data_IF_837545345491
#
_entry.id   IF_837545345491
#
_cell.length_a   1.000
_cell.length_b   1.000
_cell.length_c   1.000
_cell.angle_alpha   90.00
_cell.angle_beta   90.00
_cell.angle_gamma   90.00
#
_symmetry.space_group_name_H-M   'P 1'
#
loop_
_entity.id
_entity.type
_entity.pdbx_description
1 polymer ?
#
# COMPACT_ATOMS: atom_id res chain seq x y z
N UNK A 1 -6.27 22.54 -12.79
CA UNK A 1 -6.56 21.35 -11.86
C UNK A 1 -7.04 22.02 -10.69
N UNK A 2 -8.15 22.07 -10.32
CA UNK A 2 -9.10 22.11 -9.34
C UNK A 2 -8.21 21.61 -7.69
N UNK A 3 -7.62 22.30 -6.69
CA UNK A 3 -7.32 21.79 -5.95
C UNK A 3 -7.89 20.58 -4.67
N UNK A 4 -7.69 19.42 -4.57
CA UNK A 4 -8.51 18.28 -3.95
C UNK A 4 -9.04 18.72 -2.82
N UNK A 5 -10.54 18.55 -2.22
CA UNK A 5 -11.25 18.81 -1.64
C UNK A 5 -11.00 18.42 -0.02
N UNK A 6 -10.34 19.29 1.11
CA UNK A 6 -9.85 19.13 2.24
C UNK A 6 -10.67 18.74 2.87
N UNK A 7 -10.49 17.23 3.30
CA UNK A 7 -11.72 16.84 4.23
C UNK A 7 -12.03 17.73 5.32
N UNK A 8 -13.04 17.47 5.94
CA UNK A 8 -13.73 18.24 6.87
C UNK A 8 -13.68 17.04 8.78
N UNK A 9 -13.25 15.88 8.59
CA UNK A 9 -13.23 15.26 9.63
C UNK A 9 -12.26 13.87 9.96
N UNK A 10 -11.36 13.68 10.28
CA UNK A 10 -10.68 12.34 10.75
C UNK A 10 -11.66 10.81 10.76
N UNK A 11 -10.95 10.09 10.20
CA UNK A 11 -11.28 8.47 9.98
C UNK A 11 -11.53 8.27 12.12
N UNK A 12 -11.94 7.39 12.04
CA UNK A 12 -11.81 6.34 13.29
C UNK A 12 -10.69 5.80 13.76
N UNK A 13 -9.59 6.33 15.16
CA UNK A 13 -8.27 6.07 14.57
C UNK A 13 -7.83 4.54 14.59
N UNK A 14 -8.86 3.73 14.92
CA UNK A 14 -9.11 1.91 15.04
C UNK A 14 -9.36 1.58 13.89
N UNK A 15 -9.64 2.45 12.50
CA UNK A 15 -10.05 1.61 11.28
C UNK A 15 -8.66 1.09 10.90
N UNK A 16 -7.62 1.48 11.14
CA UNK A 16 -6.15 0.36 10.73
C UNK A 16 -6.04 0.72 9.26
N UNK A 17 -6.28 1.76 8.76
CA UNK A 17 -6.70 2.55 7.34
C UNK A 17 -5.75 1.88 6.15
N UNK A 18 -4.46 2.18 6.63
CA UNK A 18 -3.13 1.76 5.95
C UNK A 18 -2.72 0.42 5.68
N UNK A 19 -3.36 -0.57 6.50
CA UNK A 19 -3.60 -2.21 6.63
C UNK A 19 -4.20 -2.85 5.66
N UNK A 20 -5.30 -1.71 4.84
CA UNK A 20 -6.48 -2.14 4.38
C UNK A 20 -6.66 -1.91 2.71
N UNK A 21 -7.39 -2.34 2.09
CA UNK A 21 -6.86 -1.56 0.34
C UNK A 21 -8.24 -0.87 0.68
N UNK A 22 -8.93 -0.07 -0.69
CA UNK A 22 -9.86 0.58 -0.96
C UNK A 22 -11.19 -0.12 -0.77
N UNK A 23 -11.32 -1.61 -1.16
CA UNK A 23 -12.60 -2.15 -1.23
C UNK A 23 -12.84 -2.33 0.59
N UNK A 24 -11.84 -2.79 0.83
CA UNK A 24 -11.84 -3.65 2.62
C UNK A 24 -12.00 -2.17 3.31
N UNK A 25 -11.47 -0.83 3.35
CA UNK A 25 -11.34 0.20 4.41
C UNK A 25 -12.91 0.74 4.68
N UNK A 26 -13.58 0.55 3.11
CA UNK A 26 -14.92 1.39 3.35
C UNK A 26 -15.85 0.78 3.84
N UNK A 27 -15.61 -0.65 3.86
CA UNK A 27 -16.38 -1.75 4.13
C UNK A 27 -16.34 -1.82 5.84
N UNK A 28 -14.93 -1.90 6.33
CA UNK A 28 -14.28 -1.84 7.72
C UNK A 28 -15.25 -0.58 8.68
N UNK A 29 -15.01 0.37 7.62
CA UNK A 29 -15.44 1.64 8.27
C UNK A 29 -17.00 1.20 8.44
N UNK A 30 -17.76 0.93 7.86
CA UNK A 30 -19.47 0.60 7.93
C UNK A 30 -19.51 -0.19 9.32
N UNK A 31 -18.56 -1.60 8.97
CA UNK A 31 -19.16 -2.57 10.24
C UNK A 31 -18.91 -1.93 11.46
N UNK A 32 -17.55 -0.85 11.23
CA UNK A 32 -17.31 -0.55 12.64
C UNK A 32 -18.28 0.75 13.43
N UNK A 33 -18.21 1.27 12.71
CA UNK A 33 -19.15 2.60 12.85
C UNK A 33 -20.83 1.64 13.56
N UNK A 34 -21.80 0.59 12.50
CA UNK A 34 -22.47 0.42 13.12
C UNK A 34 -23.02 -0.75 13.88
N UNK A 35 -22.02 -1.06 14.00
CA UNK A 35 -21.94 -3.12 14.74
C UNK A 35 -20.50 -3.19 15.51
N UNK A 36 -19.43 -1.86 15.64
CA UNK A 36 -18.48 -2.13 16.73
C UNK A 36 -17.64 -3.29 16.03
N UNK A 37 -18.17 -3.91 15.28
CA UNK A 37 -17.11 -4.87 14.62
C UNK A 37 -15.31 -4.22 14.12
N UNK A 38 -14.45 -4.86 14.90
CA UNK A 38 -12.91 -4.95 14.19
C UNK A 38 -12.80 -4.91 12.89
N UNK A 39 -11.73 -3.97 12.17
CA UNK A 39 -11.59 -4.27 10.88
C UNK A 39 -10.45 -4.83 11.01
N UNK A 40 -9.73 -5.85 11.66
CA UNK A 40 -8.99 -6.50 11.94
C UNK A 40 -9.25 -8.08 11.26
N UNK A 41 -10.29 -8.27 11.32
CA UNK A 41 -10.81 -9.36 11.50
C UNK A 41 -10.68 -9.70 9.82
N UNK A 42 -10.78 -8.59 9.16
CA UNK A 42 -10.17 -8.87 7.28
C UNK A 42 -8.87 -9.91 7.21
N UNK A 43 -8.24 -9.83 8.45
CA UNK A 43 -6.74 -10.18 8.21
C UNK A 43 -6.85 -11.45 8.67
N UNK A 44 -8.39 -12.26 9.11
CA UNK A 44 -8.15 -13.54 9.40
C UNK A 44 -7.25 -14.73 8.86
N UNK A 45 -8.29 -14.61 7.30
CA UNK A 45 -7.23 -15.49 6.46
C UNK A 45 -6.62 -14.70 5.58
N UNK A 46 -5.36 -15.18 5.40
CA UNK A 46 -3.64 -14.96 4.44
C UNK A 46 -3.56 -16.40 3.48
N UNK A 47 -4.10 -15.48 2.25
CA UNK A 47 -3.97 -16.80 0.74
C UNK A 47 -2.77 -16.55 0.27
N UNK A 48 -2.46 -17.44 -1.00
CA UNK A 48 -1.83 -17.00 -2.26
C UNK A 48 -2.85 -18.06 -2.89
N UNK A 49 -3.28 -17.51 -3.76
CA UNK A 49 -4.36 -18.05 -4.94
C UNK A 49 -4.09 -17.10 -6.07
N UNK A 50 -2.91 -16.96 -6.69
CA UNK A 50 -3.41 -16.55 -7.93
C UNK A 50 -4.33 -16.98 -9.00
N UNK A 51 -5.03 -15.97 -9.23
CA UNK A 51 -6.14 -16.22 -10.72
C UNK A 51 -5.22 -16.10 -12.24
N UNK A 52 -5.54 -17.06 -12.86
CA UNK A 52 -5.17 -16.58 -14.33
C UNK A 52 -6.11 -15.62 -14.72
N UNK A 53 -5.22 -14.65 -15.40
CA UNK A 53 -5.80 -13.48 -16.38
C UNK A 53 -6.19 -13.80 -17.32
N UNK A 54 -6.25 -14.94 -18.13
CA UNK A 54 -5.94 -15.61 -19.20
C UNK A 54 -4.89 -15.34 -20.39
N UNK A 55 -4.89 -15.82 -21.43
CA UNK A 55 -3.81 -15.85 -22.98
C UNK A 55 -2.94 -14.67 -22.45
N UNK A 56 -1.85 -14.60 -22.18
CA UNK A 56 -0.84 -12.97 -22.08
C UNK A 56 -0.73 -12.32 -21.64
N UNK A 57 -1.92 -12.70 -20.66
CA UNK A 57 -1.82 -11.67 -19.61
C UNK A 57 -1.16 -12.53 -17.75
N UNK A 58 -0.82 -11.46 -17.22
CA UNK A 58 0.25 -11.89 -16.01
C UNK A 58 -0.98 -12.70 -15.21
N UNK A 59 -0.15 -13.02 -14.33
CA UNK A 59 -1.78 -13.75 -13.54
C UNK A 59 -1.39 -12.72 -11.58
N UNK A 60 -2.78 -12.84 -11.27
CA UNK A 60 -3.03 -11.91 -10.20
C UNK A 60 -4.01 -12.49 -9.04
N UNK A 61 -3.01 -11.71 -7.64
CA UNK A 61 -3.52 -12.03 -6.34
C UNK A 61 -4.26 -11.34 -5.88
N UNK A 62 -4.97 -10.03 -6.88
CA UNK A 62 -5.83 -9.15 -6.70
C UNK A 62 -6.63 -10.04 -7.20
N UNK A 63 -8.24 -10.05 -6.24
CA UNK A 63 -9.84 -10.74 -6.65
C UNK A 63 -10.28 -10.30 -7.23
N UNK A 64 -11.34 -10.20 -7.85
CA UNK A 64 -12.17 -10.23 -8.84
C UNK A 64 -13.12 -9.15 -7.79
N UNK A 65 -13.36 -8.04 -7.91
CA UNK A 65 -14.15 -7.09 -7.13
C UNK A 65 -15.13 -7.40 -6.18
N UNK A 66 -16.24 -8.43 -6.61
CA UNK A 66 -17.30 -8.77 -6.42
C UNK A 66 -16.76 -9.90 -5.51
N UNK A 67 -16.36 -10.78 -6.02
CA UNK A 67 -15.95 -11.59 -4.70
C UNK A 67 -15.10 -11.50 -3.96
N UNK A 68 -14.02 -10.23 -3.88
CA UNK A 68 -13.52 -9.46 -2.84
C UNK A 68 -14.42 -8.99 -1.80
N UNK A 69 -15.54 -7.90 -2.29
CA UNK A 69 -16.55 -7.55 -1.73
C UNK A 69 -17.28 -8.50 -0.73
N UNK A 70 -17.86 -9.83 -1.71
CA UNK A 70 -18.29 -10.57 -0.48
C UNK A 70 -17.53 -11.47 0.32
N UNK A 71 -16.19 -11.78 0.36
CA UNK A 71 -15.66 -12.26 0.96
C UNK A 71 -15.25 -11.65 2.40
N UNK A 72 -15.46 -10.08 2.03
CA UNK A 72 -14.81 -8.86 3.04
C UNK A 72 -16.22 -8.65 3.84
N UNK A 73 -17.33 -8.55 3.40
CA UNK A 73 -18.63 -8.64 4.08
C UNK A 73 -18.67 -9.77 4.90
N UNK A 74 -18.71 -11.03 4.20
CA UNK A 74 -18.86 -11.96 5.34
C UNK A 74 -18.04 -11.98 6.19
N UNK A 75 -16.95 -11.64 6.13
CA UNK A 75 -15.46 -11.55 7.28
C UNK A 75 -16.12 -10.42 8.37
N UNK A 76 -17.03 -9.37 8.04
CA UNK A 76 -17.31 -8.48 9.05
C UNK A 76 -18.76 -8.48 9.44
N UNK A 77 -19.28 -9.79 9.24
CA UNK A 77 -20.76 -9.93 9.35
C UNK A 77 -21.80 -9.32 8.63
N UNK A 78 -21.51 -8.82 7.77
CA UNK A 78 -22.25 -8.04 6.52
C UNK A 78 -22.61 -8.64 5.60
N UNK A 79 -24.15 -8.53 5.28
CA UNK A 79 -24.62 -8.66 3.93
C UNK A 79 -24.46 -7.84 2.79
N UNK A 80 -24.22 -7.93 1.88
CA UNK A 80 -24.61 -7.00 0.49
C UNK A 80 -25.83 -7.31 -0.08
N UNK A 81 -26.57 -6.31 -0.47
CA UNK A 81 -27.40 -6.68 -1.31
C UNK A 81 -27.08 -6.64 -2.78
N UNK A 82 -27.75 -7.44 -3.57
CA UNK A 82 -27.67 -6.93 -5.33
C UNK A 82 -27.02 -6.07 -5.41
N UNK A 83 -25.98 -5.76 -6.31
CA UNK A 83 -25.05 -4.50 -6.83
C UNK A 83 -26.71 -3.79 -7.63
N UNK A 84 -26.68 -2.69 -7.06
CA UNK A 84 -27.63 -1.61 -8.55
C UNK A 84 -26.63 -0.63 -9.16
N UNK A 85 -26.52 -1.36 -10.59
CA UNK A 85 -26.03 -0.24 -11.54
C UNK A 85 -26.44 1.37 -11.40
N UNK A 86 -26.07 2.52 -11.03
CA UNK A 86 -26.25 3.48 -11.66
C UNK A 86 -25.96 3.81 -12.73
N UNK A 87 -26.86 4.44 -13.63
CA UNK A 87 -26.34 4.84 -15.29
C UNK A 87 -25.45 6.45 -14.75
N UNK A 88 -24.09 6.42 -15.81
CA UNK A 88 -23.37 7.56 -16.42
C UNK A 88 -24.44 8.87 -15.26
N UNK A 89 -23.16 9.63 -14.60
CA UNK A 89 -23.59 11.06 -14.35
C UNK A 89 -25.32 10.83 -13.33
N UNK A 90 -25.41 9.71 -13.04
CA UNK A 90 -26.61 9.84 -11.69
C UNK A 90 -26.56 10.39 -10.37
N UNK A 91 -27.04 11.25 -10.52
CA UNK A 91 -27.33 12.78 -9.17
C UNK A 91 -28.07 11.93 -8.14
N UNK A 92 -29.01 10.90 -8.95
CA UNK A 92 -30.25 10.46 -7.70
C UNK A 92 -29.96 9.36 -6.94
N UNK A 93 -29.33 8.94 -6.07
CA UNK A 93 -29.40 7.73 -5.55
C UNK A 93 -30.65 7.59 -4.76
N UNK A 94 -30.47 5.88 -4.74
CA UNK A 94 -31.41 4.84 -4.61
C UNK A 94 -32.19 5.58 -3.23
N UNK A 95 -33.43 5.30 -3.17
CA UNK A 95 -34.46 6.32 -2.19
C UNK A 95 -34.01 4.54 -1.14
N UNK A 96 -34.44 5.31 0.22
CA UNK A 96 -34.01 4.51 1.76
C UNK A 96 -33.10 4.66 2.62
N UNK A 97 -33.44 4.60 3.75
CA UNK A 97 -32.62 5.03 4.93
C UNK A 97 -31.04 4.07 4.87
N UNK A 98 -30.15 4.92 5.41
CA UNK A 98 -29.10 4.10 5.91
C UNK A 98 -27.66 4.50 4.35
N UNK A 99 -26.56 4.30 5.13
CA UNK A 99 -25.21 4.72 4.35
C UNK A 99 -25.59 3.57 3.27
N UNK A 100 -24.91 4.28 1.73
CA UNK A 100 -24.70 3.62 0.94
C UNK A 100 -23.06 2.72 0.39
N UNK A 101 -23.00 1.44 0.09
CA UNK A 101 -21.87 1.63 -0.57
C UNK A 101 -21.34 1.45 -1.62
N UNK A 102 -20.80 2.81 -2.23
CA UNK A 102 -20.62 2.56 -3.36
C UNK A 102 -19.56 2.52 -4.13
N UNK A 103 -19.18 1.68 -5.50
CA UNK A 103 -18.11 1.78 -5.85
C UNK A 103 -18.26 2.17 -7.60
N UNK A 104 -17.36 3.12 -7.92
CA UNK A 104 -17.18 3.74 -9.08
C UNK A 104 -15.61 3.85 -9.89
N UNK A 105 -15.38 4.29 -10.64
CA UNK A 105 -14.13 4.64 -11.13
C UNK A 105 -13.02 5.84 -10.65
N UNK A 106 -12.13 5.30 -9.69
CA UNK A 106 -11.25 6.74 -9.21
C UNK A 106 -10.81 7.64 -10.30
N UNK A 107 -10.86 7.33 -11.36
CA UNK A 107 -10.72 8.41 -12.66
C UNK A 107 -11.49 9.81 -12.54
N UNK A 108 -12.53 9.66 -12.07
CA UNK A 108 -13.37 10.44 -11.48
C UNK A 108 -14.44 11.55 -10.23
N UNK A 109 -13.03 10.74 -9.36
CA UNK A 109 -13.02 11.28 -8.00
C UNK A 109 -12.48 12.33 -7.68
N UNK A 110 -13.15 13.43 -7.54
CA UNK A 110 -11.57 14.36 -7.19
C UNK A 110 -11.00 14.35 -5.22
N UNK A 111 -11.45 13.83 -4.66
CA UNK A 111 -10.75 13.54 -3.45
C UNK A 111 -10.06 12.28 -3.25
N UNK A 112 -9.24 11.51 -4.46
CA UNK A 112 -8.30 10.39 -4.83
C UNK A 112 -7.21 10.85 -5.63
N UNK A 113 -6.10 10.46 -5.40
CA UNK A 113 -4.96 11.51 -6.22
C UNK A 113 -5.24 10.74 -7.65
N UNK A 114 -6.15 9.69 -7.98
CA UNK A 114 -6.27 8.71 -9.00
C UNK A 114 -6.91 10.01 -10.16
N UNK A 115 -7.43 10.57 -9.92
CA UNK A 115 -8.98 11.61 -10.46
C UNK A 115 -7.87 12.33 -11.69
N UNK A 116 -8.28 12.22 -12.79
CA UNK A 116 -7.58 12.10 -13.93
C UNK A 116 -6.25 12.01 -14.42
N UNK A 117 -6.25 10.74 -13.86
CA UNK A 117 -4.76 10.16 -14.03
C UNK A 117 -4.98 8.28 -14.23
N UNK A 118 -5.28 7.77 -13.62
CA UNK A 118 -5.92 6.46 -13.54
C UNK A 118 -7.22 5.82 -13.41
N UNK A 119 -7.58 4.94 -14.16
CA UNK A 119 -8.64 4.12 -14.21
C UNK A 119 -8.90 2.90 -13.18
N UNK A 120 -9.53 2.49 -12.52
CA UNK A 120 -9.16 1.69 -11.29
C UNK A 120 -10.63 1.66 -10.60
N UNK A 121 -11.49 0.66 -9.74
CA UNK A 121 -12.42 0.26 -9.30
C UNK A 121 -11.94 1.15 -7.94
N UNK A 122 -12.77 2.01 -7.46
CA UNK A 122 -12.90 2.63 -6.07
C UNK A 122 -13.63 2.53 -5.20
N UNK A 123 -13.97 2.26 -3.73
CA UNK A 123 -15.16 2.23 -3.24
C UNK A 123 -14.79 3.41 -2.23
N UNK A 124 -16.26 3.87 -1.76
CA UNK A 124 -16.15 5.18 -0.74
C UNK A 124 -17.93 4.42 0.07
N UNK A 125 -18.35 5.26 1.08
CA UNK A 125 -19.59 5.50 1.90
C UNK A 125 -20.25 6.68 1.12
N UNK A 126 -21.60 6.61 0.65
CA UNK A 126 -22.62 7.34 0.54
C UNK A 126 -23.42 7.51 1.53
N UNK A 127 -23.34 9.00 1.73
CA UNK A 127 -24.69 9.38 2.80
C UNK A 127 -25.44 10.64 2.13
N UNK A 128 -26.39 10.86 2.92
CA UNK A 128 -26.92 12.49 2.87
C UNK A 128 -27.02 13.04 3.85
N UNK A 129 -27.03 14.28 4.23
CA UNK A 129 -27.24 15.16 5.19
C UNK A 129 -28.47 15.40 5.52
N UNK A 130 -28.79 16.54 6.46
CA UNK A 130 -29.99 17.25 6.85
C UNK A 130 -30.44 18.19 5.80
N UNK A 131 -29.75 18.56 4.99
CA UNK A 131 -29.86 19.53 3.84
C UNK A 131 -29.95 18.61 2.41
N UNK A 132 -30.38 17.60 2.60
CA UNK A 132 -29.98 16.54 1.26
C UNK A 132 -28.73 16.10 0.50
N UNK A 133 -27.74 17.20 1.08
CA UNK A 133 -26.46 17.10 0.38
C UNK A 133 -25.81 15.89 0.50
N UNK A 134 -24.85 15.56 -0.65
CA UNK A 134 -24.38 14.29 -0.41
C UNK A 134 -23.03 13.98 0.21
N UNK A 135 -23.15 13.24 1.40
CA UNK A 135 -21.72 12.78 2.32
C UNK A 135 -20.89 11.56 1.94
N UNK A 136 -19.83 12.22 1.28
CA UNK A 136 -18.74 10.78 1.16
C UNK A 136 -17.66 10.90 2.09
N UNK A 137 -17.31 9.46 2.75
CA UNK A 137 -16.41 8.90 3.50
C UNK A 137 -15.75 8.28 3.10
N UNK A 138 -13.94 7.95 2.82
CA UNK A 138 -13.41 7.45 2.07
C UNK A 138 -12.18 6.98 3.61
N UNK A 139 -12.18 5.79 4.18
CA UNK A 139 -10.93 5.25 4.70
C UNK A 139 -10.07 5.42 3.98
N UNK A 140 -9.79 5.20 2.77
CA UNK A 140 -8.20 4.87 1.85
C UNK A 140 -7.37 5.52 2.20
N UNK A 141 -6.26 5.06 2.37
CA UNK A 141 -4.83 5.62 3.03
C UNK A 141 -3.77 4.77 1.99
N UNK A 142 -2.77 5.46 0.80
CA UNK A 142 -1.82 5.23 0.23
C UNK A 142 -1.34 6.24 0.50
N UNK A 143 0.32 5.95 -0.32
CA UNK A 143 1.08 6.88 -1.01
C UNK A 143 0.81 5.87 -2.70
N UNK A 144 0.45 7.37 -3.73
CA UNK A 144 0.97 6.67 -4.98
C UNK A 144 1.86 7.68 -5.91
N UNK A 145 1.77 7.95 -7.34
CA UNK A 145 3.05 8.06 -7.95
C UNK A 145 1.95 9.75 -8.15
N UNK A 146 0.73 9.85 -7.84
CA UNK A 146 -0.04 10.88 -8.34
C UNK A 146 -0.37 12.11 -6.93
N UNK A 147 -0.22 11.43 -5.59
CA UNK A 147 0.14 12.23 -4.52
C UNK A 147 -0.55 11.00 -3.42
N UNK A 148 -0.69 11.40 -1.82
CA UNK A 148 -0.92 10.66 -0.97
C UNK A 148 -2.83 10.65 -0.81
N UNK A 149 -3.42 9.30 -1.27
CA UNK A 149 -4.70 9.38 -0.75
C UNK A 149 -4.98 9.01 0.73
N UNK A 150 -5.29 9.63 1.05
CA UNK A 150 -5.91 10.36 3.19
C UNK A 150 -7.33 9.77 3.45
N UNK A 151 -7.52 9.05 4.16
CA UNK A 151 -8.76 9.37 4.63
C UNK A 151 -9.56 10.04 5.08
N UNK A 152 -10.57 10.64 4.43
CA UNK A 152 -11.58 11.95 4.77
C UNK A 152 -13.30 11.42 4.57
N UNK A 153 -13.93 13.08 5.11
CA UNK A 153 -15.45 13.32 5.01
C UNK A 153 -15.39 14.72 3.72
N UNK A 154 -16.18 14.58 2.63
CA UNK A 154 -16.42 15.34 1.19
C UNK A 154 -18.36 15.63 2.39
N UNK A 155 -18.60 17.03 1.47
CA UNK A 155 -19.96 16.94 1.28
C UNK A 155 -19.67 17.50 -0.42
N UNK A 156 -20.78 17.16 -1.27
CA UNK A 156 -20.60 17.54 -2.61
C UNK A 156 -22.08 17.86 -2.59
N UNK A 157 -22.25 19.02 -3.88
CA UNK A 157 -23.59 19.15 -4.58
C UNK A 157 -24.14 18.24 -5.40
N UNK A 158 -25.44 17.85 -5.40
CA UNK A 158 -25.54 17.10 -6.62
C UNK A 158 -24.98 16.94 -7.84
N UNK A 159 -24.61 17.89 -8.76
CA UNK A 159 -23.90 18.63 -9.96
C UNK A 159 -22.66 17.83 -9.23
N UNK A 160 -21.94 18.23 -7.98
CA UNK A 160 -20.34 17.43 -8.15
C UNK A 160 -20.53 15.94 -7.81
N UNK A 161 -21.67 15.65 -7.29
CA UNK A 161 -22.27 14.35 -7.42
C UNK A 161 -22.05 13.20 -8.81
N UNK A 162 -22.95 13.54 -9.61
CA UNK A 162 -22.96 13.42 -10.81
C UNK A 162 -21.52 13.61 -11.68
N UNK A 163 -21.13 14.16 -11.71
CA UNK A 163 -19.62 14.56 -12.24
C UNK A 163 -18.44 13.65 -11.96
N UNK A 164 -18.39 13.20 -10.15
CA UNK A 164 -18.04 11.92 -9.58
C UNK A 164 -18.63 10.51 -9.75
N UNK A 165 -19.54 10.58 -10.89
CA UNK A 165 -20.05 9.00 -11.05
C UNK A 165 -20.70 9.40 -12.52
N UNK A 166 -19.78 9.75 -13.40
CA UNK A 166 -20.03 10.22 -14.88
C UNK A 166 -19.97 8.88 -15.62
N UNK A 167 -19.18 7.91 -14.83
CA UNK A 167 -19.02 6.37 -15.75
C UNK A 167 -20.26 5.84 -15.33
N UNK A 168 -20.74 5.75 -14.60
CA UNK A 168 -21.67 5.08 -13.63
C UNK A 168 -20.89 4.69 -12.16
N UNK A 169 -21.96 3.44 -11.60
CA UNK A 169 -21.16 3.10 -10.56
C UNK A 169 -22.03 2.15 -9.96
N UNK A 170 -21.49 1.16 -9.15
CA UNK A 170 -22.44 -0.03 -8.54
C UNK A 170 -22.73 0.47 -6.90
N UNK A 171 -23.54 0.39 -6.40
CA UNK A 171 -24.50 0.88 -5.32
C UNK A 171 -24.72 -0.71 -4.78
N UNK A 172 -24.41 -0.90 -3.01
CA UNK A 172 -25.13 -1.73 -2.20
C UNK A 172 -25.80 -1.19 -1.50
N UNK A 173 -26.80 -1.43 -0.18
CA UNK A 173 -26.79 -1.67 0.86
C UNK A 173 -26.09 -2.80 1.70
N UNK A 174 -25.83 -2.13 2.87
CA UNK A 174 -25.49 -3.32 3.94
C UNK A 174 -26.41 -3.65 5.21
N UNK A 175 -26.57 -4.85 6.02
CA UNK A 175 -26.96 -4.96 7.10
C UNK A 175 -26.33 -5.90 7.21
N UNK A 176 -26.35 -6.04 8.66
CA UNK A 176 -25.74 -7.20 9.51
C UNK A 176 -26.71 -8.62 9.17
N UNK A 177 -25.51 -9.87 8.94
CA UNK A 177 -25.94 -11.16 8.24
C UNK A 177 -25.87 -12.04 9.23
N UNK A 178 -25.04 -11.48 10.59
CA UNK A 178 -24.98 -12.27 11.81
C UNK A 178 -23.83 -12.04 12.84
N UNK A 179 -23.27 -13.27 13.23
CA UNK A 179 -21.59 -12.96 13.67
C UNK A 179 -20.55 -12.87 12.94
N UNK A 180 -19.79 -12.51 12.73
CA UNK A 180 -18.41 -12.73 11.94
C UNK A 180 -18.00 -13.88 11.65
N UNK A 181 -17.76 -14.45 10.68
CA UNK A 181 -17.22 -15.94 10.35
C UNK A 181 -15.94 -15.45 10.78
N UNK A 182 -15.53 -16.60 11.50
CA UNK A 182 -14.11 -16.84 11.73
C UNK A 182 -13.73 -17.84 10.50
N UNK A 183 -12.50 -16.77 9.88
CA UNK A 183 -11.89 -17.48 8.99
C UNK A 183 -10.40 -17.79 9.41
N UNK A 184 -10.28 -19.04 9.63
CA UNK A 184 -8.56 -19.35 10.84
C UNK A 184 -7.82 -20.01 9.55
N UNK A 185 -7.82 -19.95 8.26
CA UNK A 185 -6.92 -20.48 7.48
C UNK A 185 -6.31 -19.53 6.65
N UNK A 186 -4.93 -20.08 7.10
CA UNK A 186 -3.72 -19.43 6.16
C UNK A 186 -3.38 -20.54 5.24
N UNK A 187 -4.15 -20.64 4.21
CA UNK A 187 -3.48 -21.14 2.75
C UNK A 187 -2.28 -21.41 2.17
N UNK A 188 -1.73 -22.15 2.61
CA UNK A 188 -0.41 -22.59 2.13
C UNK A 188 -0.42 -22.39 0.70
N UNK A 189 0.58 -21.59 -0.09
CA UNK A 189 0.71 -21.72 -1.29
C UNK A 189 1.44 -23.28 -1.62
N UNK A 190 1.33 -24.06 -2.21
CA UNK A 190 1.98 -24.49 -3.28
C UNK A 190 2.91 -24.44 -3.62
N UNK A 191 4.59 -25.10 -3.90
CA UNK A 191 5.32 -24.71 -4.47
C UNK A 191 5.08 -24.66 -5.96
N UNK A 192 4.73 -25.58 -6.33
CA UNK A 192 4.06 -25.41 -7.77
C UNK A 192 3.05 -24.40 -8.19
N UNK A 193 2.59 -23.40 -7.45
CA UNK A 193 1.52 -22.59 -7.64
C UNK A 193 2.68 -21.04 -7.55
N UNK A 194 3.89 -21.24 -6.54
CA UNK A 194 4.59 -20.36 -6.55
C UNK A 194 5.60 -20.39 -7.98
N UNK A 195 6.12 -21.17 -8.46
CA UNK A 195 7.17 -21.41 -9.61
C UNK A 195 6.20 -21.00 -10.61
N UNK A 196 5.21 -21.23 -10.53
CA UNK A 196 3.97 -21.13 -11.65
C UNK A 196 4.36 -19.58 -11.73
N UNK A 197 3.66 -19.01 -10.66
CA UNK A 197 3.19 -17.90 -11.22
C UNK A 197 4.71 -16.64 -10.87
N UNK A 198 5.92 -16.63 -10.40
CA UNK A 198 7.19 -16.40 -10.63
C UNK A 198 7.48 -16.51 -12.28
N UNK A 199 7.11 -17.45 -12.92
CA UNK A 199 7.87 -18.03 -14.08
C UNK A 199 6.76 -17.15 -15.02
N UNK A 200 5.72 -16.92 -14.72
CA UNK A 200 4.92 -15.93 -15.94
C UNK A 200 5.10 -14.60 -15.89
N UNK A 201 5.62 -13.75 -14.46
CA UNK A 201 6.71 -12.59 -14.67
C UNK A 201 8.01 -13.03 -14.91
N UNK A 202 8.59 -14.00 -15.02
CA UNK A 202 10.32 -13.97 -15.71
C UNK A 202 10.15 -14.25 -17.21
N UNK A 203 9.17 -14.49 -17.66
CA UNK A 203 8.81 -15.49 -19.13
C UNK A 203 8.37 -13.83 -20.29
N UNK A 204 7.53 -13.01 -19.36
CA UNK A 204 6.81 -12.40 -19.99
C UNK A 204 7.43 -11.32 -20.83
N UNK A 205 7.40 -11.10 -21.99
CA UNK A 205 8.44 -10.17 -23.06
C UNK A 205 8.31 -8.91 -22.79
N UNK A 206 6.71 -8.25 -22.55
CA UNK A 206 7.17 -7.15 -21.93
C UNK A 206 7.30 -6.66 -20.94
N UNK A 207 8.92 -6.66 -20.22
CA UNK A 207 9.40 -6.35 -18.76
C UNK A 207 8.94 -5.28 -17.87
N UNK A 208 8.72 -4.07 -19.21
CA UNK A 208 8.18 -2.98 -18.25
C UNK A 208 6.46 -3.16 -17.41
N UNK A 209 5.72 -3.95 -18.64
CA UNK A 209 4.25 -4.09 -18.17
C UNK A 209 4.52 -5.32 -16.66
N UNK A 210 5.14 -6.35 -17.07
CA UNK A 210 5.73 -7.54 -15.83
C UNK A 210 5.56 -6.94 -14.88
N UNK A 211 7.15 -5.49 -14.57
CA UNK A 211 7.46 -5.02 -13.53
C UNK A 211 6.58 -4.21 -12.64
N UNK A 212 5.43 -3.16 -13.61
CA UNK A 212 4.48 -2.66 -13.40
C UNK A 212 3.43 -3.23 -12.98
N UNK A 213 2.99 -4.53 -13.00
CA UNK A 213 2.13 -5.19 -12.44
C UNK A 213 2.58 -5.68 -11.38
N UNK A 214 3.76 -6.48 -11.30
CA UNK A 214 4.43 -7.05 -10.04
C UNK A 214 4.79 -5.66 -8.69
N UNK A 215 4.96 -4.75 -9.25
CA UNK A 215 4.60 -3.60 -8.45
C UNK A 215 3.37 -3.70 -7.77
N UNK A 216 2.06 -3.75 -8.52
CA UNK A 216 0.88 -3.68 -7.53
C UNK A 216 0.83 -5.30 -6.49
N UNK A 217 1.14 -6.29 -7.36
CA UNK A 217 1.03 -7.49 -6.67
C UNK A 217 1.55 -7.35 -5.57
N UNK A 218 3.49 -6.98 -5.26
CA UNK A 218 4.06 -6.80 -4.44
C UNK A 218 3.82 -6.45 -3.52
N UNK A 219 2.66 -5.11 -3.62
CA UNK A 219 2.59 -4.27 -2.16
C UNK A 219 0.73 -5.13 -1.67
N UNK A 220 0.15 -5.57 -2.81
CA UNK A 220 -1.09 -6.53 -2.23
C UNK A 220 -0.62 -7.84 -1.09
N UNK A 221 0.18 -8.29 -1.70
CA UNK A 221 0.99 -9.73 -1.06
C UNK A 221 1.63 -8.62 0.45
N UNK A 222 2.06 -7.88 0.48
CA UNK A 222 2.61 -7.48 1.82
C UNK A 222 1.48 -6.50 2.71
N UNK A 223 0.94 -6.01 2.15
CA UNK A 223 0.19 -5.68 2.64
C UNK A 223 -1.10 -6.70 3.53
N UNK A 224 -1.35 -7.37 3.31
CA UNK A 224 -2.47 -8.80 3.32
C UNK A 224 -1.86 -9.62 4.28
N UNK A 225 -0.19 -9.47 4.54
CA UNK A 225 0.33 -10.29 5.75
C UNK A 225 0.91 -9.61 6.86
N UNK A 226 0.82 -7.65 6.55
CA UNK A 226 0.86 -7.16 7.82
C UNK A 226 -0.64 -7.04 8.06
N UNK A 227 -1.54 -7.17 7.46
CA UNK A 227 -3.33 -7.17 7.92
C UNK A 227 -3.21 -8.55 9.15
N UNK A 228 -2.93 -9.86 8.51
CA UNK A 228 -3.11 -11.08 8.93
C UNK A 228 -1.92 -11.01 10.22
N UNK A 229 -0.81 -10.46 10.31
CA UNK A 229 -0.03 -10.01 11.55
C UNK A 229 -0.71 -8.99 12.51
N UNK A 230 -1.09 -8.50 12.39
CA UNK A 230 -2.40 -7.57 12.99
C UNK A 230 -3.25 -8.10 13.75
N UNK A 231 -4.10 -8.71 12.82
CA UNK A 231 -4.81 -9.86 13.15
C UNK A 231 -4.65 -10.48 14.45
N UNK A 232 -3.06 -11.75 14.20
CA UNK A 232 -3.21 -12.35 15.10
C UNK A 232 -2.19 -11.56 16.66
N UNK A 233 -2.18 -10.36 16.35
CA UNK A 233 -1.21 -9.60 17.04
C UNK A 233 -2.50 -9.41 18.42
N UNK A 234 -3.88 -8.75 17.67
CA UNK A 234 -4.70 -8.35 18.23
C UNK A 234 -5.29 -10.10 19.43
N UNK A 235 -4.64 -11.63 18.94
CA UNK A 235 -4.97 -12.30 19.36
C UNK A 235 -4.13 -12.86 20.50
N UNK A 236 -3.03 -12.32 20.99
CA UNK A 236 -1.33 -12.81 21.17
C UNK A 236 -0.27 -12.17 20.85
N UNK A 237 0.63 -12.25 21.32
CA UNK A 237 2.04 -11.86 20.96
C UNK A 237 2.48 -12.32 19.71
N UNK A 238 3.06 -11.23 18.75
CA UNK A 238 3.44 -11.73 17.43
C UNK A 238 5.06 -12.28 17.36
N UNK A 239 5.65 -13.58 16.92
CA UNK A 239 7.08 -13.77 16.85
C UNK A 239 8.18 -12.98 16.62
N UNK A 240 9.21 -12.65 16.90
CA UNK A 240 10.07 -12.10 16.07
C UNK A 240 10.08 -11.99 14.68
N UNK A 241 10.13 -13.88 14.40
CA UNK A 241 10.18 -14.30 13.00
C UNK A 241 9.15 -13.26 11.76
N UNK A 242 8.00 -12.90 12.56
CA UNK A 242 6.89 -12.11 11.76
C UNK A 242 7.53 -11.24 11.51
N UNK A 243 7.64 -10.59 12.54
CA UNK A 243 8.26 -8.74 12.28
C UNK A 243 9.65 -8.69 11.22
N UNK A 244 10.52 -9.89 11.18
CA UNK A 244 11.58 -9.70 10.49
C UNK A 244 10.76 -10.05 8.75
N UNK A 245 9.87 -11.40 9.01
CA UNK A 245 9.59 -11.73 7.41
C UNK A 245 8.45 -10.51 7.19
N UNK A 246 7.80 -9.61 7.29
CA UNK A 246 7.17 -8.28 7.26
C UNK A 246 7.91 -7.24 6.71
N UNK A 247 9.23 -7.05 7.54
CA UNK A 247 10.20 -6.12 6.69
C UNK A 247 10.67 -6.67 5.50
N UNK A 248 10.76 -8.53 5.92
CA UNK A 248 11.68 -8.33 3.93
C UNK A 248 10.25 -8.36 2.95
N UNK A 249 9.19 -8.18 3.42
CA UNK A 249 7.92 -7.93 2.19
C UNK A 249 7.68 -6.63 1.69
N UNK A 250 8.02 -5.47 3.00
CA UNK A 250 8.62 -4.19 2.81
C UNK A 250 9.20 -4.10 1.77
N UNK A 251 10.65 -4.46 2.48
CA UNK A 251 11.41 -4.46 1.09
C UNK A 251 11.52 -4.65 -0.46
N UNK A 252 10.85 -5.97 -0.45
CA UNK A 252 11.00 -6.28 -2.12
C UNK A 252 9.48 -5.67 -2.71
N UNK A 253 8.55 -5.16 -1.75
CA UNK A 253 7.79 -4.08 -2.52
C UNK A 253 8.24 -3.18 -2.97
N UNK A 254 9.21 -2.03 -2.56
CA UNK A 254 10.24 -1.47 -2.42
C UNK A 254 11.06 -1.62 -3.77
N UNK A 255 11.65 -2.77 -3.51
CA UNK A 255 12.69 -3.06 -4.51
C UNK A 255 12.18 -3.13 -5.67
N UNK A 256 10.62 -3.58 -6.15
CA UNK A 256 10.28 -3.98 -7.27
C UNK A 256 9.33 -2.84 -7.65
N UNK A 257 9.11 -1.30 -6.98
CA UNK A 257 8.96 -0.44 -7.37
C UNK A 257 10.45 0.71 -8.23
N UNK A 258 11.23 0.22 -7.58
CA UNK A 258 12.67 0.86 -8.28
C UNK A 258 12.52 0.06 -9.10
N UNK A 259 12.61 -1.70 -9.62
CA UNK A 259 12.81 -1.23 -10.86
C UNK A 259 11.86 -1.27 -11.84
N UNK A 260 10.97 -1.49 -11.64
CA UNK A 260 10.10 -0.53 -12.53
C UNK A 260 10.20 0.16 -12.80
N UNK A 261 10.65 1.55 -12.22
CA UNK A 261 11.20 3.16 -12.38
C UNK A 261 12.31 2.91 -13.15
N UNK A 262 12.92 2.02 -13.23
CA UNK A 262 14.40 1.96 -13.81
C UNK A 262 14.66 1.63 -14.90
N UNK A 263 13.08 0.08 -15.34
CA UNK A 263 13.18 -0.45 -16.30
C UNK A 263 12.40 0.83 -17.17
N UNK A 264 10.97 1.14 -16.93
CA UNK A 264 10.32 2.78 -17.07
C UNK A 264 11.26 3.74 -17.98
N UNK A 265 12.27 3.63 -17.67
CA UNK A 265 13.07 4.78 -18.56
C UNK A 265 14.52 4.07 -18.79
N UNK A 266 14.05 3.18 -19.31
CA UNK A 266 14.85 2.38 -20.66
C UNK A 266 16.06 2.11 -19.78
N UNK A 267 16.91 2.09 -18.36
CA UNK A 267 17.58 1.28 -17.49
C UNK A 267 17.70 -0.59 -17.71
N UNK A 268 18.52 -1.30 -17.35
CA UNK A 268 18.10 -2.57 -17.15
C UNK A 268 17.53 -3.03 -15.59
N UNK A 269 16.70 -4.17 -15.73
CA UNK A 269 15.93 -4.53 -15.28
C UNK A 269 17.00 -5.19 -13.63
N UNK A 270 17.12 -4.45 -12.86
CA UNK A 270 17.62 -5.03 -11.34
C UNK A 270 17.51 -6.69 -11.31
N UNK A 271 18.53 -7.64 -11.17
CA UNK A 271 18.39 -8.63 -10.74
C UNK A 271 17.74 -9.37 -9.28
N UNK A 272 17.37 -10.46 -9.20
CA UNK A 272 16.64 -10.74 -8.01
C UNK A 272 15.16 -10.56 -6.63
N UNK A 273 14.36 -9.63 -7.82
CA UNK A 273 12.91 -9.35 -7.34
C UNK A 273 12.01 -11.02 -6.75
N UNK A 274 12.04 -10.83 -8.02
CA UNK A 274 11.70 -12.74 -8.37
C UNK A 274 12.09 -13.47 -7.43
N UNK A 275 13.43 -13.84 -6.99
CA UNK A 275 13.64 -15.01 -6.58
C UNK A 275 13.37 -14.84 -5.42
N UNK A 276 13.59 -13.69 -4.89
CA UNK A 276 13.07 -12.75 -3.67
C UNK A 276 11.55 -13.63 -2.93
N UNK A 277 10.68 -13.13 -3.84
CA UNK A 277 9.48 -13.41 -4.09
C UNK A 277 9.10 -15.10 -4.19
N UNK A 278 9.28 -15.56 -4.37
CA UNK A 278 9.60 -16.83 -4.45
C UNK A 278 10.01 -17.74 -2.97
N UNK A 279 11.55 -17.05 -2.79
CA UNK A 279 11.46 -17.23 -0.84
C UNK A 279 10.31 -16.94 -0.39
N UNK A 280 10.19 -15.19 -0.36
CA UNK A 280 8.81 -15.48 0.84
C UNK A 280 7.65 -16.00 0.17
N UNK A 281 7.31 -16.33 -0.19
CA UNK A 281 5.92 -16.81 -0.77
C UNK A 281 6.27 -18.06 0.32
N UNK A 282 7.40 -18.92 -0.22
CA UNK A 282 7.50 -20.26 0.26
C UNK A 282 7.40 -20.45 1.89
N UNK A 283 8.27 -19.02 2.38
CA UNK A 283 8.33 -19.01 3.97
C UNK A 283 7.20 -18.62 4.35
N UNK A 284 5.67 -18.25 3.91
CA UNK A 284 4.60 -17.56 4.78
C UNK A 284 4.11 -18.96 5.53
N UNK A 285 3.87 -20.23 4.99
CA UNK A 285 3.41 -21.02 5.82
C UNK A 285 4.21 -21.85 7.01
N UNK A 286 5.64 -21.45 6.76
CA UNK A 286 6.54 -21.51 8.19
C UNK A 286 6.32 -20.51 9.25
N UNK A 287 6.12 -19.71 8.47
CA UNK A 287 6.12 -18.13 9.36
C UNK A 287 4.47 -17.66 10.36
N UNK A 288 3.62 -18.21 9.39
CA UNK A 288 2.61 -17.20 9.69
C UNK A 288 1.71 -18.79 9.95
N UNK A 289 1.91 -20.13 10.11
CA UNK A 289 1.61 -21.93 11.01
C UNK A 289 1.75 -21.69 12.21
N UNK A 290 3.40 -21.22 12.41
CA UNK A 290 3.80 -21.48 13.49
C UNK A 290 3.01 -21.30 15.29
N UNK A 291 3.05 -22.16 15.84
CA UNK A 291 2.36 -22.25 17.32
C UNK A 291 2.81 -21.37 17.72
N UNK A 292 2.21 -20.26 18.78
CA UNK A 292 2.65 -19.34 19.54
C UNK A 292 4.32 -19.91 20.58
N UNK A 293 5.02 -19.63 20.72
CA UNK A 293 5.61 -19.99 22.14
C UNK A 293 5.08 -19.06 22.90
N UNK A 294 4.68 -19.52 24.20
CA UNK A 294 4.60 -19.18 25.44
C UNK A 294 5.68 -18.40 25.90
N UNK A 295 5.59 -17.57 26.45
CA UNK A 295 6.99 -16.52 27.04
C UNK A 295 7.60 -17.28 28.29
N UNK A 296 8.61 -17.83 28.47
CA UNK A 296 9.58 -17.24 29.51
C UNK A 296 10.29 -16.34 28.81
N UNK A 297 10.38 -15.38 30.05
CA UNK A 297 11.49 -14.09 29.98
C UNK A 297 12.62 -14.04 29.76
N UNK A 298 13.28 -13.74 28.69
CA UNK A 298 14.94 -13.42 29.04
C UNK A 298 15.18 -11.90 29.17
N UNK A 299 15.99 -11.50 29.25
CA UNK A 299 16.64 -10.17 29.75
C UNK A 299 17.29 -9.26 27.96
N UNK A 300 17.10 -8.37 28.35
CA UNK A 300 17.75 -7.08 27.03
C UNK A 300 19.18 -7.12 26.43
N UNK A 301 19.71 -6.86 25.55
CA UNK A 301 20.90 -6.89 25.19
C UNK A 301 21.79 -5.35 25.39
N UNK A 302 23.16 -5.69 25.44
CA UNK A 302 23.93 -3.76 25.84
C UNK A 302 24.30 -3.58 24.48
N UNK A 303 24.72 -1.97 24.72
CA UNK A 303 25.44 -1.46 23.55
C UNK A 303 26.20 -1.80 22.43
N UNK A 304 26.06 -1.33 21.56
CA UNK A 304 27.40 -1.42 20.48
C UNK A 304 28.01 0.04 20.25
N UNK A 305 28.98 0.51 20.33
CA UNK A 305 29.86 1.32 19.70
C UNK A 305 29.99 1.60 18.25
N UNK A 306 29.54 2.72 17.47
CA UNK A 306 30.49 2.85 16.37
C UNK A 306 31.80 3.59 16.10
N UNK A 307 32.82 2.72 15.59
CA UNK A 307 34.06 3.49 14.78
C UNK A 307 34.27 3.92 13.51
N UNK A 308 34.50 5.78 13.24
CA UNK A 308 34.56 6.14 12.77
C UNK A 308 35.97 5.81 11.85
N UNK A 309 35.42 5.83 10.48
CA UNK A 309 37.16 5.47 8.96
C UNK A 309 36.59 6.31 8.18
N UNK A 310 37.59 7.40 7.66
CA UNK A 310 37.70 8.37 7.08
C UNK A 310 37.08 8.28 5.23
N UNK A 311 36.29 8.81 4.83
CA UNK A 311 35.90 9.17 3.31
C UNK A 311 35.93 10.51 2.64
N UNK A 312 36.19 10.52 1.37
CA UNK A 312 36.54 11.60 0.95
C UNK A 312 35.70 12.52 0.63
N UNK A 313 36.10 14.05 0.43
CA UNK A 313 35.22 15.32 0.63
C UNK A 313 33.93 15.04 0.81
N UNK A 314 33.30 14.90 2.57
CA UNK A 314 32.12 14.09 2.81
C UNK A 314 31.13 15.44 2.95
N UNK A 315 31.94 16.41 3.00
CA UNK A 315 31.02 17.72 2.80
C UNK A 315 30.19 18.19 1.34
N UNK A 316 30.76 17.82 0.64
CA UNK A 316 30.16 18.03 -0.34
C UNK A 316 29.36 17.28 -1.06
N UNK A 317 29.50 15.44 -0.79
CA UNK A 317 28.79 14.54 -1.19
C UNK A 317 27.24 14.91 -0.49
N UNK A 318 27.50 15.25 1.17
CA UNK A 318 26.92 15.72 1.84
C UNK A 318 25.81 16.41 1.60
N UNK A 319 26.17 17.80 1.18
CA UNK A 319 25.86 18.65 0.50
C UNK A 319 24.63 18.61 -0.93
N UNK A 320 25.34 17.80 -1.48
CA UNK A 320 24.98 17.07 -2.81
C UNK A 320 23.13 16.48 -2.66
N UNK A 321 23.43 15.90 -1.87
CA UNK A 321 22.53 14.45 -1.15
C UNK A 321 21.15 15.32 -0.88
N UNK A 322 21.65 16.69 0.47
CA UNK A 322 20.46 17.30 1.25
C UNK A 322 19.97 18.01 0.35
N UNK A 323 20.84 18.83 -0.97
CA UNK A 323 19.98 19.43 -2.37
C UNK A 323 19.17 18.60 -2.86
N UNK A 324 19.47 17.75 -3.44
CA UNK A 324 18.31 16.57 -4.33
C UNK A 324 17.14 16.21 -2.87
N UNK A 325 17.34 15.92 -1.78
CA UNK A 325 16.38 15.61 -0.32
C UNK A 325 15.60 16.83 -0.60
N UNK A 326 15.80 18.31 -0.36
CA UNK A 326 15.23 19.28 -0.35
C UNK A 326 14.55 19.34 -1.42
N UNK A 327 15.36 19.50 -2.48
CA UNK A 327 14.30 19.65 -4.15
C UNK A 327 13.03 19.14 -4.17
N UNK A 328 13.15 17.29 -3.56
CA UNK A 328 12.11 16.60 -3.79
C UNK A 328 10.92 16.85 -2.81
N UNK A 329 12.14 17.14 -1.47
CA UNK A 329 10.39 17.42 -0.29
C UNK A 329 10.32 19.17 -0.41
N UNK A 330 10.63 19.56 -1.12
CA UNK A 330 10.56 21.27 -1.26
C UNK A 330 10.69 21.80 0.01
N UNK A 331 11.77 21.55 0.95
CA UNK A 331 11.91 21.77 1.95
C UNK A 331 13.23 22.64 2.24
N UNK A 332 13.93 23.69 2.70
CA UNK A 332 15.31 24.34 2.92
C UNK A 332 16.24 23.59 3.22
N UNK A 333 17.32 23.23 2.16
CA UNK A 333 18.09 21.81 2.42
C UNK A 333 19.18 22.56 4.21
N UNK A 334 19.09 23.35 4.74
CA UNK A 334 19.72 24.03 5.47
C UNK A 334 18.82 23.24 7.06
N UNK A 335 17.44 22.82 6.86
CA UNK A 335 17.08 21.67 7.74
C UNK A 335 17.47 20.70 7.75
N UNK A 336 17.52 20.08 6.71
CA UNK A 336 18.42 18.60 6.22
C UNK A 336 19.78 18.42 7.03
N UNK A 337 20.69 19.56 6.75
CA UNK A 337 21.99 19.62 7.25
C UNK A 337 21.84 19.63 8.70
N UNK A 338 20.72 20.30 9.37
CA UNK A 338 20.68 20.65 10.50
C UNK A 338 20.42 19.07 11.23
N UNK A 339 20.14 17.77 10.48
CA UNK A 339 19.82 16.45 11.11
C UNK A 339 18.78 16.36 11.27
N UNK A 340 17.54 17.03 10.52
CA UNK A 340 15.68 17.16 10.35
C UNK A 340 15.93 15.82 9.78
N UNK A 341 15.05 14.51 10.42
CA UNK A 341 14.61 13.01 9.37
C UNK A 341 14.28 13.21 9.03
N UNK A 342 13.99 12.58 7.68
CA UNK A 342 13.00 12.81 6.60
C UNK A 342 11.60 12.47 6.43
N UNK A 343 11.59 11.37 7.31
CA UNK A 343 10.56 10.66 7.85
C UNK A 343 9.47 11.73 8.57
N UNK A 344 10.30 13.15 9.19
CA UNK A 344 9.39 13.72 9.86
C UNK A 344 9.31 15.25 9.16
N UNK A 345 9.22 15.16 7.58
CA UNK A 345 8.57 15.89 6.90
C UNK A 345 7.51 15.29 6.22
N UNK A 346 6.12 16.29 6.04
CA UNK A 346 4.92 15.96 5.51
C UNK A 346 5.23 15.88 4.00
N UNK A 347 4.62 14.58 3.57
CA UNK A 347 4.64 14.16 2.32
C UNK A 347 5.81 13.50 2.00
N UNK A 348 6.95 13.11 2.76
CA UNK A 348 7.61 12.07 2.79
C UNK A 348 7.17 10.82 2.62
N UNK A 349 7.49 9.76 1.76
CA UNK A 349 7.03 8.38 1.25
C UNK A 349 7.91 8.06 0.43
N UNK A 350 7.77 6.46 0.35
CA UNK A 350 8.11 5.59 -0.35
C UNK A 350 8.37 5.77 -1.82
N UNK A 351 7.47 6.52 -2.33
CA UNK A 351 7.52 7.40 -4.14
C UNK A 351 8.83 8.10 -4.07
N UNK A 352 8.60 9.54 -2.84
CA UNK A 352 9.38 10.48 -2.64
C UNK A 352 10.85 9.95 -2.42
N UNK A 353 10.89 8.83 -1.44
CA UNK A 353 12.60 8.28 -1.28
C UNK A 353 12.88 8.05 -3.30
N UNK A 354 12.14 7.14 -3.80
CA UNK A 354 12.72 7.06 -4.69
C UNK A 354 12.91 8.28 -5.45
N UNK A 355 12.32 9.01 -5.92
CA UNK A 355 12.61 10.03 -6.68
C UNK A 355 14.30 10.93 -5.79
N UNK A 356 14.10 11.04 -4.44
CA UNK A 356 15.61 11.30 -3.90
C UNK A 356 16.41 10.48 -4.51
N UNK A 357 16.34 9.36 -4.25
CA UNK A 357 17.53 7.98 -4.53
C UNK A 357 17.67 8.48 -6.13
N UNK A 358 17.33 8.70 -7.38
CA UNK A 358 17.11 8.44 -8.29
C UNK A 358 18.04 9.74 -8.78
N UNK A 359 17.48 11.21 -8.26
CA UNK A 359 18.46 12.11 -8.28
C UNK A 359 19.39 12.56 -7.72
N UNK A 360 19.98 11.58 -6.64
CA UNK A 360 21.38 12.01 -6.17
C UNK A 360 22.37 10.71 -7.74
N UNK A 361 21.41 9.49 -8.15
CA UNK A 361 22.38 8.58 -8.84
C UNK A 361 22.47 9.52 -9.79
N UNK A 362 21.50 10.29 -10.49
CA UNK A 362 21.98 11.51 -12.10
C UNK A 362 22.85 12.13 -11.25
N UNK A 363 22.78 12.95 -10.42
CA UNK A 363 23.68 13.96 -10.22
C UNK A 363 24.90 13.66 -10.03
N UNK A 364 25.16 12.11 -9.16
CA UNK A 364 26.98 11.57 -8.80
C UNK A 364 27.06 10.99 -9.46
N UNK A 365 26.41 10.73 -10.44
CA UNK A 365 26.65 9.27 -11.37
C UNK A 365 27.20 8.10 -10.97
N UNK A 366 26.35 7.68 -10.24
CA UNK A 366 26.44 6.40 -9.19
C UNK A 366 25.20 5.47 -9.79
N UNK A 367 25.53 4.50 -9.59
CA UNK A 367 24.23 3.36 -8.90
C UNK A 367 24.44 2.77 -7.82
N UNK A 368 23.43 2.92 -7.19
CA UNK A 368 23.60 2.31 -5.82
C UNK A 368 22.93 0.72 -5.89
N UNK A 369 23.53 -0.13 -4.79
CA UNK A 369 23.54 -1.42 -5.17
C UNK A 369 22.02 -1.70 -4.03
N UNK A 370 20.83 -2.81 -4.81
CA UNK A 370 19.84 -2.85 -4.78
C UNK A 370 19.87 -3.47 -3.03
N UNK A 371 21.19 -3.61 -2.53
CA UNK A 371 20.99 -4.12 -1.18
C UNK A 371 21.07 -3.31 -0.08
N UNK A 372 21.57 -1.84 -0.99
CA UNK A 372 21.67 -0.62 -0.13
C UNK A 372 20.46 0.37 0.17
N UNK A 373 19.52 0.01 -1.05
CA UNK A 373 18.06 0.82 -0.65
C UNK A 373 17.31 0.12 0.28
N UNK A 374 17.31 0.08 1.32
CA UNK A 374 16.36 -0.12 2.31
C UNK A 374 16.11 0.46 3.33
N UNK A 375 14.90 0.37 4.28
CA UNK A 375 14.37 1.87 4.97
C UNK A 375 15.39 2.18 5.90
N UNK A 376 16.14 1.20 6.79
CA UNK A 376 17.32 1.73 7.36
C UNK A 376 18.49 2.67 6.82
N UNK A 377 18.95 2.74 5.24
CA UNK A 377 19.77 3.60 5.14
C UNK A 377 18.75 4.22 4.21
N UNK A 378 17.52 4.74 4.05
CA UNK A 378 16.53 5.84 3.82
C UNK A 378 15.92 7.02 4.23
N UNK A 379 15.58 6.34 5.43
CA UNK A 379 14.82 7.42 6.59
C UNK A 379 15.78 8.38 6.80
N UNK A 380 16.74 8.59 6.78
CA UNK A 380 17.84 9.96 7.05
C UNK A 380 18.58 10.09 6.35
N UNK A 381 19.46 11.93 6.14
CA UNK A 381 19.99 12.32 5.36
C UNK A 381 22.12 11.24 5.48
N UNK A 382 21.82 10.83 7.03
CA UNK A 382 23.29 10.34 6.81
C UNK A 382 22.99 8.68 6.53
N UNK A 383 21.98 8.08 6.49
CA UNK A 383 21.70 6.56 5.31
C UNK A 383 22.07 6.80 4.23
N UNK A 384 21.52 8.30 3.40
CA UNK A 384 21.71 8.02 2.15
C UNK A 384 23.22 8.54 1.60
N UNK A 385 24.13 9.25 2.15
CA UNK A 385 24.75 9.95 2.24
C UNK A 385 25.98 8.35 2.67
N UNK A 386 26.12 7.23 3.42
CA UNK A 386 26.53 6.21 3.24
C UNK A 386 26.26 5.25 2.50
N UNK A 387 25.29 5.10 1.81
CA UNK A 387 25.13 4.27 0.63
C UNK A 387 25.71 4.93 -0.59
N UNK A 388 25.35 6.42 -0.62
CA UNK A 388 26.23 6.95 -1.98
C UNK A 388 27.53 7.09 -1.95
N UNK A 389 28.22 6.90 -0.18
CA UNK A 389 29.99 6.77 -0.54
C UNK A 389 30.50 5.05 -0.51
N UNK A 390 29.15 4.37 -0.41
CA UNK A 390 29.57 3.12 -1.03
C UNK A 390 29.86 2.99 -2.41
N UNK A 391 28.29 3.37 -3.19
CA UNK A 391 28.64 3.44 -4.57
C UNK A 391 29.87 4.35 -5.00
N UNK A 392 29.66 5.05 -4.60
CA UNK A 392 31.08 6.24 -5.30
C UNK A 392 32.32 5.25 -5.32
N UNK A 393 32.57 3.87 -4.62
CA UNK A 393 33.80 3.47 -4.09
C UNK A 393 33.68 2.12 -5.14
N UNK A 394 32.45 1.86 -5.52
CA UNK A 394 32.38 0.78 -6.60
C UNK A 394 32.35 1.60 -7.71
N UNK A 395 32.08 2.25 -8.37
CA UNK A 395 31.93 3.31 -9.50
C UNK A 395 33.36 3.34 -9.85
N UNK A 396 34.18 2.85 -11.08
CA UNK A 396 35.46 2.31 -11.41
C UNK A 396 36.00 3.94 -11.81
#
# INVERSE_FOLDING_TARGET
MSAPAVPRTAPPADLCADLLDCLQVNLAWLARAEYGVSPLVLGARLEFAPRDAGPGRLPTVDPATGTHLERSAAALGLSLTKARTLPPCAAALPAGPGTLYVVADAYHLPWVPYHGHAHMDHSFLLDRDAAGRAVVRDGYHNDTPYGPARPGIWTLTEKELAQALCDGARVHRTSRAGAPQEATAVVAATAAAVESYVRAYREHPDRQEALARLTLETWLLARARRLHAAHRAAAGDVAPAVAQHLTAWGKLAEHTFLAHRRVQRGRPEPAGPLERLAELLHADSQVFTAPYPVREAAPATGDVARAATGLPDTDAVRRAVAEEAAAVLRVPAAELLAGRPLTGIPGFGSFRMVDIVERIEQRLGIEFDADDLVPEHLHDLDGLCRITARAHRETP
#
